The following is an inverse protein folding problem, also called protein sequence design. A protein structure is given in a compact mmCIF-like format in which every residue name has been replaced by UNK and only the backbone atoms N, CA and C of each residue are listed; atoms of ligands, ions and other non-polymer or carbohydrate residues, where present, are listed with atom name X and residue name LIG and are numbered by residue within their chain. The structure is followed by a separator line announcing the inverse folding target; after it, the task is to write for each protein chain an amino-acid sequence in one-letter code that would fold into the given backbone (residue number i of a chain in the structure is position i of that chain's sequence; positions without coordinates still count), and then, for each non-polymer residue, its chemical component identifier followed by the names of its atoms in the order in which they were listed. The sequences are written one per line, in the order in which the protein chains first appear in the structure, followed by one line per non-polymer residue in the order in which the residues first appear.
data_IF_440517612780
#
_entry.id   IF_440517612780
#
_cell.length_a   1.000
_cell.length_b   1.000
_cell.length_c   1.000
_cell.angle_alpha   90.00
_cell.angle_beta   90.00
_cell.angle_gamma   90.00
#
_symmetry.space_group_name_H-M   'P 1'
#
loop_
_entity.id
_entity.type
_entity.pdbx_description
1 polymer ?
#
# COMPACT_ATOMS: atom_id res chain seq x y z
N UNK A 1 4.29 4.14 10.33
CA UNK A 1 2.42 4.16 10.64
C UNK A 1 1.69 4.07 9.02
N UNK A 2 0.36 3.90 9.32
CA UNK A 2 -0.38 3.72 8.18
C UNK A 2 -1.73 4.33 8.21
N UNK A 3 -2.00 5.33 7.65
CA UNK A 3 -3.10 5.90 8.16
C UNK A 3 -3.82 6.70 6.81
N UNK A 4 -4.86 7.35 6.54
CA UNK A 4 -5.58 8.23 5.41
C UNK A 4 -5.06 9.27 5.16
N UNK A 5 -5.15 9.99 6.17
CA UNK A 5 -3.95 10.87 6.56
C UNK A 5 -3.17 10.95 7.20
N UNK A 6 -2.13 11.23 7.10
CA UNK A 6 -0.88 10.76 8.19
C UNK A 6 -0.81 12.37 9.58
N UNK A 7 -1.08 13.51 8.68
CA UNK A 7 -1.28 14.61 9.71
C UNK A 7 -1.37 14.63 10.69
N UNK A 8 -3.08 14.38 11.15
CA UNK A 8 -3.62 14.48 12.49
C UNK A 8 -2.84 13.38 13.69
N UNK A 9 -2.89 12.02 12.72
CA UNK A 9 -1.81 11.09 13.95
C UNK A 9 -0.33 11.77 14.37
N UNK A 10 0.50 12.35 12.84
CA UNK A 10 1.41 12.86 13.25
C UNK A 10 1.26 13.84 14.69
N UNK A 11 0.35 15.11 14.42
CA UNK A 11 0.61 15.88 15.58
C UNK A 11 -0.37 15.09 16.72
N UNK A 12 -0.74 14.56 17.32
CA UNK A 12 -1.24 13.84 18.09
C UNK A 12 -0.09 12.98 18.46
N UNK A 13 0.99 11.96 17.80
CA UNK A 13 1.74 11.35 18.24
C UNK A 13 2.71 12.58 18.78
N UNK A 14 3.43 13.35 18.42
CA UNK A 14 3.99 14.64 19.31
C UNK A 14 3.61 15.23 20.05
N UNK A 15 2.26 15.28 20.43
CA UNK A 15 1.80 15.78 21.41
C UNK A 15 2.12 14.51 22.63
N UNK A 16 2.02 13.41 22.43
CA UNK A 16 2.18 12.69 23.16
C UNK A 16 3.76 12.24 23.22
N UNK A 17 4.54 12.18 22.90
CA UNK A 17 6.08 12.52 22.87
C UNK A 17 5.85 13.43 23.83
N UNK A 18 6.05 15.07 23.77
CA UNK A 18 6.39 16.05 24.24
C UNK A 18 5.70 15.83 26.16
N UNK A 19 4.16 15.10 26.18
CA UNK A 19 3.79 14.86 27.31
C UNK A 19 4.79 13.82 28.35
N UNK A 20 5.13 12.89 27.25
CA UNK A 20 5.78 11.56 27.89
C UNK A 20 7.25 11.81 28.00
N UNK A 21 7.77 13.61 27.75
CA UNK A 21 9.30 13.74 27.71
C UNK A 21 10.07 12.70 26.60
N UNK A 22 9.59 11.97 25.83
CA UNK A 22 9.94 10.95 25.18
C UNK A 22 10.88 11.55 23.89
N UNK A 23 12.06 10.87 23.19
CA UNK A 23 12.30 11.77 22.13
C UNK A 23 11.50 11.71 20.92
N UNK A 24 11.39 12.68 20.06
CA UNK A 24 10.80 13.05 19.34
C UNK A 24 11.70 11.89 18.27
N UNK A 25 9.98 11.01 17.81
CA UNK A 25 10.41 10.55 16.41
C UNK A 25 10.30 11.09 15.00
N UNK A 26 10.65 11.03 13.87
CA UNK A 26 10.07 11.35 12.79
C UNK A 26 8.97 10.44 12.02
N UNK A 27 8.06 10.71 12.68
CA UNK A 27 6.97 10.33 12.38
C UNK A 27 6.48 10.61 10.83
N UNK A 28 6.84 11.51 10.72
CA UNK A 28 6.55 12.27 8.69
C UNK A 28 7.66 11.52 8.04
N UNK A 29 8.29 10.93 8.11
CA UNK A 29 9.47 10.26 7.10
C UNK A 29 8.73 8.68 6.90
N UNK A 30 8.48 8.14 8.67
CA UNK A 30 7.97 7.35 8.43
C UNK A 30 6.53 6.90 8.21
N UNK A 31 5.74 7.44 7.80
CA UNK A 31 4.11 7.42 7.81
C UNK A 31 4.05 6.98 6.00
N UNK A 32 3.19 6.04 5.74
CA UNK A 32 2.00 6.02 4.64
C UNK A 32 1.01 6.22 4.56
N UNK A 33 0.61 6.72 3.82
CA UNK A 33 -1.05 7.26 3.25
C UNK A 33 -0.80 5.92 2.50
N UNK A 34 -2.63 5.87 2.94
CA UNK A 34 -3.09 4.26 2.23
C UNK A 34 -3.30 4.84 0.55
N UNK A 35 -3.78 6.33 0.69
CA UNK A 35 -4.04 6.44 -0.71
C UNK A 35 -2.73 6.34 -1.95
N UNK A 36 -1.30 6.92 -1.49
CA UNK A 36 -0.10 6.69 -1.71
C UNK A 36 0.45 5.28 -2.39
N UNK A 37 -0.12 4.63 -0.57
CA UNK A 37 0.15 3.24 -0.88
C UNK A 37 -0.45 2.24 -2.13
N UNK A 38 -1.99 2.82 -2.31
CA UNK A 38 -2.75 2.17 -3.23
C UNK A 38 -2.04 2.31 -5.02
N UNK A 39 -1.64 3.90 -4.83
CA UNK A 39 -1.27 4.59 -6.09
C UNK A 39 0.34 3.96 -6.81
N UNK A 40 0.70 3.31 -5.82
CA UNK A 40 1.85 2.65 -5.87
C UNK A 40 1.55 1.10 -6.91
N UNK A 41 0.84 0.59 -5.92
CA UNK A 41 0.00 -0.89 -6.07
C UNK A 41 -0.55 -0.45 -7.90
N UNK A 42 -1.19 0.12 -8.17
CA UNK A 42 -1.86 0.73 -9.56
C UNK A 42 -0.55 0.77 -10.57
N UNK A 43 0.50 1.85 -10.16
CA UNK A 43 1.36 2.44 -11.05
C UNK A 43 2.00 0.94 -11.37
N UNK A 44 2.70 0.07 -10.39
CA UNK A 44 3.29 -1.14 -10.10
C UNK A 44 2.79 -1.94 -11.28
N UNK A 45 1.44 -2.12 -10.94
CA UNK A 45 0.54 -3.14 -11.96
C UNK A 45 0.61 -2.77 -13.77
N UNK A 46 0.16 -1.49 -13.40
CA UNK A 46 0.04 -1.34 -14.71
C UNK A 46 1.70 -0.98 -15.85
N UNK A 47 2.64 -1.12 -14.71
CA UNK A 47 4.15 -1.58 -15.36
C UNK A 47 4.10 -2.67 -15.84
N UNK A 48 4.04 -3.57 -14.96
CA UNK A 48 3.79 -5.01 -15.62
C UNK A 48 3.13 -5.40 -16.89
N UNK A 49 1.62 -5.11 -16.77
CA UNK A 49 0.76 -5.04 -17.84
C UNK A 49 1.54 -4.44 -19.11
N UNK A 50 2.08 -3.32 -19.27
CA UNK A 50 3.03 -3.01 -20.37
C UNK A 50 4.22 -3.86 -20.29
N UNK A 51 5.33 -3.95 -20.15
CA UNK A 51 5.98 -5.57 -19.85
C UNK A 51 5.33 -6.89 -20.41
N UNK A 52 4.51 -7.06 -19.98
CA UNK A 52 4.16 -8.43 -20.60
C UNK A 52 3.47 -7.93 -22.05
N UNK A 53 2.88 -6.88 -22.16
CA UNK A 53 2.06 -6.28 -23.77
C UNK A 53 3.49 -6.55 -24.56
N UNK A 54 4.20 -5.70 -24.17
CA UNK A 54 5.56 -5.94 -25.25
C UNK A 54 6.52 -7.25 -24.94
N UNK A 55 6.11 -8.05 -24.05
CA UNK A 55 7.17 -9.32 -24.39
C UNK A 55 6.02 -9.83 -24.71
N UNK A 56 4.87 -10.21 -25.18
CA UNK A 56 3.97 -10.54 -26.03
C UNK A 56 3.89 -10.50 -27.65
N UNK A 57 4.41 -9.01 -27.85
CA UNK A 57 4.17 -8.56 -29.26
C UNK A 57 6.02 -9.38 -29.58
N UNK A 58 6.85 -9.84 -29.32
CA UNK A 58 8.19 -10.75 -29.24
C UNK A 58 7.72 -12.09 -29.30
N UNK A 59 6.67 -12.64 -28.49
CA UNK A 59 6.52 -14.25 -27.89
C UNK A 59 5.30 -14.22 -27.88
N UNK A 60 4.81 -15.12 -29.17
CA UNK A 60 2.94 -15.23 -29.13
C UNK A 60 2.55 -16.01 -28.05
N UNK A 61 3.06 -17.34 -27.23
CA UNK A 61 3.14 -18.03 -26.14
C UNK A 61 3.28 -16.65 -25.27
N UNK A 62 3.39 -16.20 -24.90
CA UNK A 62 3.35 -15.44 -23.43
C UNK A 62 1.54 -14.73 -23.10
N UNK A 63 1.47 -15.39 -22.10
CA UNK A 63 -0.30 -15.42 -21.22
C UNK A 63 -0.27 -13.92 -21.02
N UNK A 64 -1.80 -13.23 -21.17
CA UNK A 64 -2.19 -12.10 -20.47
C UNK A 64 -1.45 -12.14 -18.95
N UNK A 65 -1.27 -10.94 -18.45
CA UNK A 65 -1.19 -10.19 -16.95
C UNK A 65 -2.93 -10.49 -16.64
N UNK A 66 -3.31 -11.44 -15.82
CA UNK A 66 -4.66 -10.70 -15.17
C UNK A 66 -4.64 -10.90 -13.63
N UNK A 67 -5.22 -10.04 -13.07
CA UNK A 67 -5.40 -9.82 -11.67
C UNK A 67 -6.63 -10.46 -11.02
N UNK A 68 -6.58 -11.25 -9.90
CA UNK A 68 -7.68 -11.69 -9.76
C UNK A 68 -8.23 -10.99 -8.92
N UNK A 69 -8.25 -9.87 -8.19
CA UNK A 69 -8.96 -8.79 -7.75
C UNK A 69 -8.41 -7.49 -8.62
N UNK A 70 -9.47 -6.40 -9.38
CA UNK A 70 -9.32 -5.35 -9.96
C UNK A 70 -8.61 -4.77 -8.60
N UNK A 71 -7.94 -2.98 -9.22
CA UNK A 71 -8.00 -1.72 -8.51
C UNK A 71 -9.54 -1.26 -9.24
N UNK A 72 -9.87 -0.46 -7.63
CA UNK A 72 -10.46 0.57 -8.75
C UNK A 72 -10.17 1.78 -9.42
N UNK A 73 -10.87 1.94 -10.57
CA UNK A 73 -10.66 3.17 -11.80
C UNK A 73 -11.53 3.93 -11.38
N UNK A 74 -11.82 5.20 -11.20
CA UNK A 74 -10.42 6.04 -10.67
C UNK A 74 -10.01 5.57 -9.47
N UNK A 75 -9.07 5.61 -8.71
CA UNK A 75 -8.55 5.25 -7.17
C UNK A 75 -9.51 6.70 -6.49
N UNK A 76 -9.69 6.07 -5.18
CA UNK A 76 -10.96 6.66 -4.29
C UNK A 76 -10.07 7.72 -3.86
N UNK A 77 -11.36 8.54 -3.15
CA UNK A 77 -10.65 10.19 -2.84
C UNK A 77 -10.67 9.73 -0.94
N UNK A 78 -11.49 9.19 -0.99
CA UNK A 78 -12.10 9.49 0.72
C UNK A 78 -12.00 7.39 0.94
N UNK A 79 -11.71 7.57 2.36
CA UNK A 79 -12.08 6.56 3.23
C UNK A 79 -13.31 5.70 2.81
N UNK A 80 -14.28 5.84 2.62
CA UNK A 80 -15.67 5.77 2.73
C UNK A 80 -15.87 4.77 1.18
N UNK A 81 -15.02 5.69 0.31
CA UNK A 81 -14.97 5.11 -1.29
C UNK A 81 -14.65 4.18 -1.26
N UNK A 82 -13.30 3.91 -0.57
CA UNK A 82 -12.39 2.68 -0.76
C UNK A 82 -13.40 1.40 0.14
N UNK A 83 -14.02 1.49 1.41
CA UNK A 83 -14.77 0.73 2.10
C UNK A 83 -15.92 0.64 1.13
N UNK A 84 -16.68 0.92 0.70
CA UNK A 84 -17.55 0.74 -0.32
C UNK A 84 -17.00 -0.40 -1.52
N UNK A 85 -15.99 0.17 -2.25
CA UNK A 85 -15.67 -0.55 -3.08
C UNK A 85 -15.48 -2.13 -2.66
N UNK A 86 -14.45 -2.30 -1.97
CA UNK A 86 -13.57 -3.45 -1.09
C UNK A 86 -15.17 -4.17 -0.76
N UNK A 87 -16.01 -3.65 -0.43
CA UNK A 87 -17.34 -4.57 -0.22
C UNK A 87 -17.25 -5.05 1.36
N UNK A 88 -16.27 -4.62 2.16
CA UNK A 88 -15.92 -4.93 3.41
C UNK A 88 -17.16 -4.85 4.43
N UNK A 89 -17.20 -5.64 5.68
CA UNK A 89 -18.37 -5.57 6.30
C UNK A 89 -18.14 -4.16 7.46
N UNK A 90 -19.18 -3.84 7.60
CA UNK A 90 -18.87 -2.22 8.33
C UNK A 90 -18.67 -2.83 9.64
N UNK A 91 -17.90 -2.34 10.36
CA UNK A 91 -17.77 -2.12 11.63
C UNK A 91 -18.08 -1.32 12.26
N UNK A 92 -18.52 -1.38 13.39
CA UNK A 92 -18.54 -0.75 14.80
C UNK A 92 -18.50 -1.12 16.20
N UNK A 93 -17.49 -0.14 16.98
CA UNK A 93 -16.70 -0.67 18.10
C UNK A 93 -17.18 1.02 18.78
N UNK A 94 -16.89 0.58 20.16
CA UNK A 94 -17.75 1.85 21.03
C UNK A 94 -17.33 3.00 21.04
N UNK A 95 -16.15 3.39 20.29
CA UNK A 95 -16.15 5.02 19.99
C UNK A 95 -16.14 4.72 18.70
N UNK A 96 -16.48 6.47 18.13
CA UNK A 96 -16.11 6.95 16.96
C UNK A 96 -14.42 6.70 16.59
N UNK A 97 -13.37 6.87 17.56
CA UNK A 97 -12.04 6.76 16.91
C UNK A 97 -11.63 5.14 16.75
N UNK A 98 -11.85 4.32 17.36
CA UNK A 98 -11.81 3.34 17.56
C UNK A 98 -12.81 2.52 16.20
N UNK A 99 -13.69 3.04 15.91
CA UNK A 99 -14.09 2.66 14.37
C UNK A 99 -13.32 3.01 13.45
N UNK A 100 -12.88 4.15 13.52
CA UNK A 100 -12.23 5.10 12.36
C UNK A 100 -10.77 4.35 12.21
N UNK A 101 -10.21 3.45 13.30
CA UNK A 101 -8.85 2.64 13.03
C UNK A 101 -9.07 1.84 12.86
N UNK A 102 -10.01 1.06 12.89
CA UNK A 102 -10.35 -0.25 12.77
C UNK A 102 -11.15 -0.26 10.73
N UNK A 103 -11.43 0.56 10.50
CA UNK A 103 -11.83 0.68 8.81
C UNK A 103 -10.42 0.74 8.37
N UNK A 104 -9.54 2.01 8.95
CA UNK A 104 -8.43 2.44 8.42
C UNK A 104 -7.24 0.84 8.33
N UNK A 105 -7.62 -0.04 9.40
CA UNK A 105 -6.62 -1.02 9.43
C UNK A 105 -6.82 -2.58 8.39
N UNK A 106 -8.66 -2.36 8.16
CA UNK A 106 -8.75 -3.08 7.13
C UNK A 106 -8.72 -2.48 5.39
N UNK A 107 -9.04 -1.19 5.67
CA UNK A 107 -8.24 -0.85 4.14
C UNK A 107 -7.15 -0.77 4.17
N UNK A 108 -6.03 -1.00 4.74
CA UNK A 108 -4.52 -1.06 5.21
C UNK A 108 -3.97 -2.59 4.64
N UNK A 109 -4.71 -3.31 5.45
CA UNK A 109 -4.69 -5.19 5.29
C UNK A 109 -5.19 -5.51 3.73
N UNK A 110 -5.79 -4.69 3.35
CA UNK A 110 -6.97 -4.83 1.69
C UNK A 110 -5.56 -4.25 1.06
N UNK A 111 -4.94 -3.54 0.96
CA UNK A 111 -3.99 -2.79 -0.30
C UNK A 111 -2.95 -3.58 -0.05
N UNK A 112 -2.13 -4.27 1.23
CA UNK A 112 -1.22 -5.12 1.58
C UNK A 112 -1.13 -6.03 0.93
N UNK A 113 -2.69 -6.59 0.67
CA UNK A 113 -2.75 -8.04 -0.18
C UNK A 113 -2.88 -7.89 -1.42
N UNK A 114 -2.97 -6.52 -1.58
CA UNK A 114 -3.13 -6.31 -3.53
C UNK A 114 -1.64 -6.26 -3.81
N UNK A 115 -0.47 -5.73 -2.86
CA UNK A 115 0.69 -5.79 -3.09
C UNK A 115 1.35 -7.19 -3.07
N UNK A 116 0.93 -8.05 -1.97
CA UNK A 116 1.13 -9.45 -2.72
C UNK A 116 0.68 -10.56 -3.55
N UNK A 117 -0.56 -9.85 -3.94
CA UNK A 117 -0.85 -10.17 -5.48
C UNK A 117 0.16 -9.82 -6.57
N UNK A 118 0.50 -8.29 -6.68
CA UNK A 118 1.40 -7.88 -7.53
C UNK A 118 2.62 -8.41 -7.30
N UNK A 119 3.57 -8.70 -6.57
CA UNK A 119 4.61 -9.04 -6.24
C UNK A 119 4.36 -10.65 -6.32
N UNK A 120 3.27 -11.26 -5.74
CA UNK A 120 3.48 -13.25 -6.36
C UNK A 120 3.45 -13.16 -8.43
N UNK A 121 3.23 -11.86 -8.81
CA UNK A 121 3.05 -12.23 -10.20
C UNK A 121 4.94 -11.85 -11.43
N UNK A 122 5.81 -11.46 -9.97
CA UNK A 122 6.53 -11.21 -10.86
C UNK A 122 7.76 -13.05 -10.44
N UNK A 123 7.01 -13.60 -9.27
CA UNK A 123 7.69 -14.42 -8.85
C UNK A 123 7.24 -16.20 -9.79
N UNK A 124 6.41 -15.98 -11.07
CA UNK A 124 5.87 -16.50 -11.87
C UNK A 124 6.74 -16.41 -13.51
N UNK A 125 7.10 -15.31 -13.14
CA UNK A 125 7.47 -14.73 -14.67
C UNK A 125 9.19 -14.15 -14.90
N UNK A 126 9.99 -14.93 -14.96
CA UNK A 126 11.11 -14.60 -15.09
C UNK A 126 12.15 -13.38 -15.90
N UNK A 127 10.99 -12.91 -16.87
CA UNK A 127 11.34 -11.53 -18.20
C UNK A 127 11.16 -10.20 -17.12
N UNK A 128 10.08 -10.59 -16.11
CA UNK A 128 9.59 -9.40 -15.21
C UNK A 128 10.45 -9.24 -14.36
N UNK A 129 11.13 -10.35 -13.80
CA UNK A 129 11.75 -10.23 -12.68
C UNK A 129 13.18 -9.78 -13.04
N UNK A 130 13.53 -9.79 -14.18
CA UNK A 130 14.85 -9.63 -14.89
C UNK A 130 14.99 -7.85 -15.32
N UNK A 131 13.32 -7.31 -14.90
CA UNK A 131 13.38 -6.01 -14.96
C UNK A 131 12.91 -5.32 -13.54
N UNK A 132 12.14 -5.65 -13.05
CA UNK A 132 11.74 -4.95 -12.03
C UNK A 132 12.38 -5.77 -10.70
N UNK A 133 12.99 -6.66 -11.47
CA UNK A 133 13.84 -6.92 -9.56
C UNK A 133 12.88 -8.45 -8.32
N UNK A 134 13.05 -9.15 -7.67
CA UNK A 134 12.90 -9.89 -6.98
C UNK A 134 11.77 -9.34 -6.14
N UNK A 135 10.54 -10.11 -5.72
CA UNK A 135 9.46 -9.99 -5.23
C UNK A 135 10.06 -9.53 -3.43
N UNK A 136 9.43 -8.34 -3.16
CA UNK A 136 9.63 -7.42 -1.90
C UNK A 136 8.14 -8.00 -1.04
N UNK A 137 8.65 -8.06 0.17
CA UNK A 137 7.47 -7.96 0.96
C UNK A 137 6.75 -7.03 1.13
N UNK A 138 7.02 -5.64 0.61
CA UNK A 138 6.56 -4.68 0.96
C UNK A 138 6.47 -3.71 -0.57
N UNK A 139 5.77 -2.62 -1.17
CA UNK A 139 6.22 -1.82 -2.21
C UNK A 139 7.12 -1.09 -2.03
N UNK A 140 8.10 -0.84 -2.81
CA UNK A 140 9.21 -0.21 -2.84
C UNK A 140 9.62 0.78 -1.84
N UNK A 141 8.16 1.99 -2.26
CA UNK A 141 8.28 3.61 -1.22
C UNK A 141 8.35 3.20 0.05
N UNK A 142 7.16 2.13 0.50
CA UNK A 142 6.83 1.70 1.42
C UNK A 142 8.25 0.88 2.59
N UNK A 143 8.67 0.44 1.91
CA UNK A 143 9.63 -1.06 1.93
C UNK A 143 11.17 0.90 2.49
N UNK A 144 11.23 1.68 1.95
CA UNK A 144 12.06 2.84 2.00
C UNK A 144 11.87 3.64 2.93
N UNK A 145 10.47 3.74 3.28
CA UNK A 145 10.29 4.53 4.70
C UNK A 145 10.45 4.26 5.67
N UNK A 146 9.60 2.63 5.58
CA UNK A 146 9.97 2.03 7.03
C UNK A 146 11.62 1.73 7.38
N UNK A 147 12.11 1.23 6.23
CA UNK A 147 13.87 0.84 6.83
C UNK A 147 14.54 2.08 6.97
N UNK A 148 13.92 3.64 6.78
CA UNK A 148 14.71 4.93 7.07
C UNK A 148 14.77 5.11 8.21
N UNK A 149 13.06 4.55 8.93
CA UNK A 149 12.53 5.14 10.26
C UNK A 149 13.21 4.15 11.28
N UNK A 150 13.95 3.08 10.77
CA UNK A 150 14.49 2.03 11.79
C UNK A 150 16.05 1.91 11.32
N UNK A 151 16.45 2.77 11.08
CA UNK A 151 18.04 3.07 10.32
C UNK A 151 18.65 4.15 11.69
N UNK A 152 19.69 2.84 12.66
CA UNK A 152 20.19 3.97 13.73
C UNK A 152 20.70 4.90 13.59
N UNK A 153 20.62 6.42 14.01
CA UNK A 153 21.43 7.44 13.64
C UNK A 153 23.39 7.55 14.17
#
# INVERSE_FOLDING_TARGET
MLAWDPADPIAILRELERTAGATPGDWAASAVSIPFALAEVASVRAAYEKRVAEERSRNKDVMDLEWDVPLPDPLPGTPEELHRWTRQAVVVAPTRVATAALVTGRLAGWVVRRWRETANALGRRDYLRAEFGEPTVLAPEWERRVADAFRPA
#
